data_IF_050325950970
#
_entry.id   IF_050325950970
#
_cell.length_a   1.000
_cell.length_b   1.000
_cell.length_c   1.000
_cell.angle_alpha   90.00
_cell.angle_beta   90.00
_cell.angle_gamma   90.00
#
_symmetry.space_group_name_H-M   'P 1'
#
loop_
_entity.id
_entity.type
_entity.pdbx_description
1 polymer ?
#
# COMPACT_ATOMS: atom_id res chain seq x y z
N UNK A 1 -9.69 -21.92 19.09
CA UNK A 1 -9.05 -20.81 18.92
C UNK A 1 -8.13 -21.29 18.03
N UNK A 2 -7.25 -20.71 17.21
CA UNK A 2 -6.36 -20.77 16.42
C UNK A 2 -4.74 -20.77 16.72
N UNK A 3 -4.06 -20.56 18.19
CA UNK A 3 -3.14 -20.48 18.40
C UNK A 3 -1.77 -21.46 17.88
N UNK A 4 -2.14 -22.31 17.86
CA UNK A 4 -1.46 -23.92 17.60
C UNK A 4 -1.94 -24.24 16.37
N UNK A 5 -2.09 -23.86 15.58
CA UNK A 5 -2.38 -23.98 14.08
C UNK A 5 -1.57 -22.65 13.34
N UNK A 6 -1.84 -21.89 14.08
CA UNK A 6 -0.64 -20.15 13.55
C UNK A 6 0.45 -20.20 14.19
N UNK A 7 0.24 -20.97 15.15
CA UNK A 7 2.02 -20.78 15.20
C UNK A 7 2.92 -21.48 14.55
N UNK A 8 2.38 -23.11 14.04
CA UNK A 8 3.08 -23.91 13.10
C UNK A 8 2.91 -23.59 11.91
N UNK A 9 1.87 -22.67 11.42
CA UNK A 9 1.43 -22.15 10.32
C UNK A 9 3.08 -20.83 9.98
N UNK A 10 3.21 -19.89 11.19
CA UNK A 10 3.91 -18.89 11.20
C UNK A 10 5.44 -19.18 11.03
N UNK A 11 5.50 -20.28 11.84
CA UNK A 11 7.23 -21.45 11.59
C UNK A 11 7.56 -21.54 10.35
N UNK A 12 6.27 -22.39 9.56
CA UNK A 12 6.66 -22.83 8.35
C UNK A 12 6.76 -21.54 7.38
N UNK A 13 6.19 -20.48 7.27
CA UNK A 13 5.84 -19.87 6.52
C UNK A 13 7.78 -18.49 6.58
N UNK A 14 7.99 -19.13 7.61
CA UNK A 14 9.38 -18.41 8.30
C UNK A 14 10.43 -19.38 7.80
N UNK A 15 10.50 -20.28 7.83
CA UNK A 15 11.34 -21.58 6.96
C UNK A 15 11.95 -22.38 8.08
N UNK A 16 11.03 -22.00 9.53
CA UNK A 16 11.92 -22.50 10.94
C UNK A 16 11.64 -23.82 11.30
N UNK A 17 12.97 -24.73 11.39
CA UNK A 17 12.98 -25.60 12.44
C UNK A 17 12.10 -25.91 13.63
N UNK A 18 11.63 -26.60 14.31
CA UNK A 18 10.86 -26.15 15.61
C UNK A 18 12.12 -26.37 16.68
N UNK A 19 13.46 -27.39 16.40
CA UNK A 19 14.43 -26.54 17.14
C UNK A 19 14.59 -25.20 17.19
N UNK A 20 14.94 -24.56 16.16
CA UNK A 20 15.34 -22.59 16.18
C UNK A 20 14.17 -22.43 16.52
N UNK A 21 12.87 -21.99 16.42
CA UNK A 21 11.89 -22.02 16.58
C UNK A 21 12.26 -21.72 18.73
N UNK A 22 11.79 -23.17 19.01
CA UNK A 22 12.15 -23.22 20.57
C UNK A 22 13.06 -22.74 20.88
N UNK A 23 14.43 -22.25 20.72
CA UNK A 23 15.66 -22.00 21.54
C UNK A 23 15.42 -20.37 20.89
N UNK A 24 15.06 -19.78 19.75
CA UNK A 24 14.63 -18.26 20.30
C UNK A 24 13.41 -17.97 21.10
N UNK A 25 12.70 -18.89 21.36
CA UNK A 25 11.70 -19.06 22.36
C UNK A 25 11.92 -18.68 24.03
N UNK A 26 12.71 -19.49 23.63
CA UNK A 26 13.84 -20.04 25.14
C UNK A 26 12.92 -21.29 25.82
N UNK A 27 12.67 -22.19 25.02
CA UNK A 27 11.90 -23.47 25.38
C UNK A 27 12.52 -24.60 24.69
N UNK A 28 11.94 -25.57 25.22
CA UNK A 28 12.83 -26.90 25.12
C UNK A 28 11.99 -27.17 23.60
N UNK A 29 12.01 -28.21 22.57
CA UNK A 29 11.69 -28.94 21.10
C UNK A 29 10.66 -29.47 21.58
N UNK A 30 10.91 -30.10 22.75
CA UNK A 30 9.35 -30.91 22.93
C UNK A 30 8.20 -29.91 23.47
N UNK A 31 8.47 -29.27 24.09
CA UNK A 31 7.64 -28.19 24.66
C UNK A 31 6.69 -27.53 23.46
N UNK A 32 7.42 -27.04 22.67
CA UNK A 32 7.06 -26.14 21.50
C UNK A 32 6.54 -27.50 20.14
N UNK A 33 6.70 -28.58 19.77
CA UNK A 33 5.82 -29.32 19.60
C UNK A 33 4.69 -29.95 20.35
N UNK A 34 4.50 -29.89 21.12
CA UNK A 34 3.44 -29.69 21.97
C UNK A 34 2.49 -28.40 21.73
N UNK A 35 3.16 -27.28 21.60
CA UNK A 35 2.39 -26.36 21.21
C UNK A 35 1.92 -26.33 19.98
N UNK A 36 2.25 -26.48 19.16
CA UNK A 36 2.39 -26.64 17.61
C UNK A 36 1.05 -28.02 17.69
N UNK A 37 0.66 -28.82 18.49
CA UNK A 37 -0.13 -29.84 18.46
C UNK A 37 -1.54 -29.59 19.21
N UNK A 38 -1.61 -29.74 20.38
CA UNK A 38 -2.52 -29.76 21.33
C UNK A 38 -2.33 -28.56 22.49
N UNK A 39 -1.31 -29.10 22.90
CA UNK A 39 -1.23 -28.08 24.09
C UNK A 39 -1.09 -26.29 24.14
N UNK A 40 -2.27 -25.98 25.04
CA UNK A 40 -2.44 -24.46 25.20
C UNK A 40 -0.73 -23.61 25.60
N UNK A 41 -0.18 -23.16 25.45
CA UNK A 41 0.79 -22.21 25.60
C UNK A 41 0.29 -21.22 26.91
N UNK A 42 0.92 -21.39 28.13
CA UNK A 42 0.91 -20.51 29.13
C UNK A 42 1.12 -18.95 28.42
N UNK A 43 0.10 -17.95 29.15
CA UNK A 43 0.28 -16.15 29.18
C UNK A 43 1.98 -15.74 28.35
N UNK A 44 2.56 -16.20 29.43
CA UNK A 44 3.83 -15.68 29.16
C UNK A 44 4.38 -15.89 28.15
N UNK A 45 4.60 -17.58 27.23
CA UNK A 45 4.94 -17.91 25.72
C UNK A 45 3.77 -17.24 25.00
N UNK A 46 2.45 -16.93 24.85
CA UNK A 46 2.01 -16.69 23.90
C UNK A 46 2.68 -15.45 23.94
N UNK A 47 2.74 -14.21 24.92
CA UNK A 47 3.23 -13.09 24.55
C UNK A 47 4.89 -13.35 24.07
N UNK A 48 5.73 -13.98 24.26
CA UNK A 48 6.70 -14.27 23.79
C UNK A 48 6.74 -14.62 22.32
N UNK A 49 5.15 -15.64 21.74
CA UNK A 49 5.46 -15.99 20.50
C UNK A 49 4.91 -15.02 19.37
N UNK A 50 4.26 -13.43 20.28
CA UNK A 50 3.92 -12.87 19.72
C UNK A 50 4.78 -11.71 19.24
N UNK A 51 5.51 -11.26 20.59
CA UNK A 51 6.71 -10.33 20.42
C UNK A 51 8.01 -11.42 18.96
N UNK A 52 8.11 -12.26 19.05
CA UNK A 52 8.74 -13.00 17.82
C UNK A 52 7.99 -12.76 16.77
N UNK A 53 7.15 -13.36 16.62
CA UNK A 53 6.51 -13.10 15.08
C UNK A 53 5.90 -11.54 15.02
N UNK A 54 5.71 -10.73 15.71
CA UNK A 54 5.46 -9.49 15.57
C UNK A 54 3.61 -9.14 15.30
N UNK A 55 3.28 -10.08 15.73
CA UNK A 55 1.39 -10.53 15.34
C UNK A 55 0.79 -10.44 16.77
N UNK A 56 -0.10 -9.49 16.85
CA UNK A 56 -0.92 -9.43 18.21
C UNK A 56 -1.54 -10.40 18.68
N UNK A 57 -2.10 -10.77 20.21
CA UNK A 57 -2.29 -12.00 20.29
C UNK A 57 -3.23 -12.06 20.33
N UNK A 58 -4.27 -10.95 19.92
CA UNK A 58 -5.80 -11.27 19.75
C UNK A 58 -6.12 -12.19 18.48
N UNK A 59 -5.13 -11.86 17.02
CA UNK A 59 -4.92 -12.04 16.15
C UNK A 59 -4.71 -13.64 16.21
N UNK A 60 -3.50 -14.05 17.02
CA UNK A 60 -3.09 -15.45 16.77
C UNK A 60 -4.07 -16.41 17.40
N UNK A 61 -5.06 -15.92 18.17
CA UNK A 61 -5.58 -16.18 18.76
C UNK A 61 -6.90 -16.66 18.19
N UNK A 62 -7.84 -15.66 17.90
CA UNK A 62 -9.33 -15.69 17.53
C UNK A 62 -9.24 -15.95 16.06
N UNK A 63 -8.23 -16.00 15.01
CA UNK A 63 -8.19 -16.07 13.92
C UNK A 63 -7.46 -16.80 12.75
N UNK A 64 -8.05 -17.24 11.87
CA UNK A 64 -6.92 -18.01 10.99
C UNK A 64 -6.57 -17.69 9.78
N UNK A 65 -4.99 -17.71 10.38
CA UNK A 65 -3.98 -16.86 9.60
C UNK A 65 -3.88 -17.83 8.34
N UNK A 66 -4.32 -19.59 8.51
CA UNK A 66 -3.99 -20.26 7.18
C UNK A 66 -5.29 -19.62 5.96
N UNK A 67 -6.30 -19.13 6.47
CA UNK A 67 -7.50 -18.43 5.33
C UNK A 67 -6.91 -17.23 4.80
N UNK A 68 -5.91 -16.72 5.34
CA UNK A 68 -5.41 -15.21 4.90
C UNK A 68 -4.93 -15.66 3.46
N UNK A 69 -5.35 -14.82 2.19
CA UNK A 69 -4.51 -14.40 1.78
C UNK A 69 -2.88 -13.50 1.52
N UNK A 70 -2.60 -14.33 0.51
CA UNK A 70 -1.06 -13.90 0.61
C UNK A 70 -0.57 -12.04 0.48
N UNK A 71 -1.27 -11.48 0.15
CA UNK A 71 -1.53 -10.07 0.43
C UNK A 71 -1.71 -9.62 1.96
N UNK A 72 -2.66 -10.51 2.55
CA UNK A 72 -2.70 -9.52 4.04
C UNK A 72 -2.00 -10.45 4.77
N UNK A 73 -1.28 -11.48 4.45
CA UNK A 73 -0.10 -12.40 5.56
C UNK A 73 1.08 -11.37 5.18
N UNK A 74 1.27 -10.85 4.07
CA UNK A 74 2.61 -9.67 4.04
C UNK A 74 2.27 -8.75 4.79
N UNK A 75 1.31 -7.99 4.70
CA UNK A 75 0.87 -6.86 5.51
C UNK A 75 0.68 -7.09 6.71
N UNK A 76 0.35 -8.45 7.33
CA UNK A 76 0.86 -8.39 9.28
C UNK A 76 1.50 -8.97 9.16
N UNK A 77 2.80 -10.00 8.47
CA UNK A 77 3.72 -10.38 8.82
C UNK A 77 4.99 -8.88 8.92
N UNK A 78 4.74 -8.39 7.83
CA UNK A 78 5.94 -7.21 7.49
C UNK A 78 6.37 -5.93 8.53
N UNK A 79 6.52 -6.18 9.77
CA UNK A 79 6.75 -5.06 10.83
C UNK A 79 7.13 -3.65 10.30
N UNK A 80 7.99 -3.74 9.76
CA UNK A 80 8.66 -2.20 9.13
C UNK A 80 7.79 -1.27 8.61
N UNK A 81 6.15 -1.73 8.72
CA UNK A 81 4.88 -1.05 8.45
C UNK A 81 4.43 0.05 9.33
N UNK A 82 5.12 0.40 10.41
CA UNK A 82 4.87 1.63 10.68
C UNK A 82 5.12 2.96 9.62
N UNK A 83 5.62 2.41 8.87
CA UNK A 83 6.50 3.47 7.59
C UNK A 83 5.54 3.07 6.08
N UNK A 84 4.63 2.32 5.71
CA UNK A 84 3.52 2.21 5.50
C UNK A 84 2.34 2.87 5.25
N UNK A 85 2.00 3.55 5.21
CA UNK A 85 0.87 4.62 4.70
C UNK A 85 -0.22 3.48 5.85
N UNK A 86 -0.67 4.12 6.89
CA UNK A 86 -2.34 3.23 7.06
C UNK A 86 -2.89 5.07 6.55
N UNK A 87 -3.74 4.10 5.74
CA UNK A 87 -5.66 4.03 5.71
C UNK A 87 -5.39 3.12 4.30
N UNK A 88 -5.89 2.10 4.34
CA UNK A 88 -6.60 0.85 4.01
C UNK A 88 -7.70 1.43 3.81
N UNK A 89 -8.09 2.27 2.52
CA UNK A 89 -8.88 2.90 1.81
C UNK A 89 -9.40 1.29 0.89
N UNK A 90 -10.33 0.68 0.90
CA UNK A 90 -11.07 -0.38 0.31
C UNK A 90 -10.79 1.13 -1.07
N UNK A 91 -10.59 1.08 -1.81
CA UNK A 91 -10.65 1.42 -3.92
C UNK A 91 -11.81 0.16 -4.34
N UNK A 92 -12.87 0.01 -3.92
CA UNK A 92 -13.79 -0.61 -4.93
C UNK A 92 -13.27 -0.82 -6.34
N UNK A 93 -12.90 -1.51 -6.81
CA UNK A 93 -12.64 -1.44 -8.16
C UNK A 93 -13.88 -2.07 -9.02
N UNK A 94 -14.44 -0.95 -9.71
CA UNK A 94 -15.94 -1.57 -10.24
C UNK A 94 -15.37 -2.48 -11.61
N UNK A 95 -16.02 -3.75 -11.74
CA UNK A 95 -15.54 -4.46 -13.28
C UNK A 95 -17.23 -4.62 -14.03
N UNK A 96 -16.55 -4.54 -15.09
CA UNK A 96 -17.61 -4.39 -15.96
C UNK A 96 -18.43 -5.71 -16.41
N UNK A 97 -19.50 -5.55 -17.05
CA UNK A 97 -20.16 -6.73 -17.32
C UNK A 97 -19.45 -8.80 -17.61
N UNK A 98 -18.06 -8.41 -17.84
CA UNK A 98 -17.49 -8.95 -19.16
C UNK A 98 -15.95 -9.38 -17.76
N UNK A 99 -15.82 -8.95 -16.73
CA UNK A 99 -15.18 -8.89 -15.90
C UNK A 99 -13.89 -8.15 -15.66
N UNK A 100 -13.94 -7.13 -16.85
CA UNK A 100 -12.40 -6.05 -16.75
C UNK A 100 -12.59 -4.98 -15.87
N UNK A 101 -11.53 -4.32 -15.20
CA UNK A 101 -11.18 -4.02 -14.63
C UNK A 101 -11.75 -2.11 -15.58
N UNK A 102 -12.72 -1.31 -14.77
CA UNK A 102 -12.89 -0.24 -15.48
C UNK A 102 -12.14 0.63 -14.65
N UNK A 103 -11.18 1.51 -15.15
CA UNK A 103 -10.35 2.66 -14.88
C UNK A 103 -11.25 3.79 -14.99
N UNK A 104 -10.82 4.73 -13.20
CA UNK A 104 -11.75 5.31 -12.94
C UNK A 104 -10.63 6.82 -13.70
N UNK A 105 -11.84 7.56 -13.89
CA UNK A 105 -10.88 9.39 -14.67
C UNK A 105 -10.74 10.26 -13.65
N UNK A 106 -10.07 11.06 -13.11
CA UNK A 106 -10.05 11.91 -12.35
C UNK A 106 -9.92 13.19 -13.44
N UNK A 107 -10.64 13.66 -13.53
CA UNK A 107 -10.58 15.43 -14.02
C UNK A 107 -10.51 16.44 -13.11
N UNK A 108 -9.92 17.86 -13.90
CA UNK A 108 -9.71 19.21 -13.11
C UNK A 108 -10.68 19.50 -12.12
N UNK A 109 -12.00 19.11 -12.12
CA UNK A 109 -12.87 19.02 -11.68
C UNK A 109 -13.03 18.47 -10.07
N UNK A 110 -12.59 17.38 -10.23
CA UNK A 110 -12.30 16.34 -9.19
C UNK A 110 -11.55 17.19 -8.00
N UNK A 111 -10.19 17.78 -8.44
CA UNK A 111 -9.92 18.26 -7.30
C UNK A 111 -10.30 19.11 -6.34
N UNK A 112 -11.24 19.95 -6.68
CA UNK A 112 -11.98 20.50 -4.88
C UNK A 112 -12.73 19.10 -4.35
N UNK A 113 -13.28 18.25 -4.77
CA UNK A 113 -14.53 16.91 -4.08
C UNK A 113 -13.02 16.20 -3.29
N UNK A 114 -11.56 15.82 -3.66
CA UNK A 114 -10.23 15.10 -2.79
C UNK A 114 -10.38 16.50 -1.80
N UNK A 115 -9.95 17.30 -2.12
CA UNK A 115 -10.37 18.84 -0.81
C UNK A 115 -11.52 18.80 -0.06
N UNK A 116 -12.40 18.33 -0.15
CA UNK A 116 -13.93 19.10 0.24
C UNK A 116 -14.76 17.63 1.00
N UNK A 117 -14.07 16.16 0.73
CA UNK A 117 -15.21 14.75 1.00
C UNK A 117 -14.02 14.08 0.47
N UNK A 118 -13.64 13.42 1.24
CA UNK A 118 -12.98 12.09 1.04
C UNK A 118 -14.02 11.04 0.98
N UNK A 119 -14.74 11.15 2.04
CA UNK A 119 -15.95 10.52 2.77
C UNK A 119 -17.57 10.19 1.96
N UNK A 120 -17.41 10.34 0.79
CA UNK A 120 -19.11 10.21 0.29
C UNK A 120 -18.47 9.28 -0.99
N UNK A 121 -18.93 7.84 -0.72
CA UNK A 121 -18.93 7.34 -1.80
C UNK A 121 -20.17 7.69 -3.31
N UNK A 122 -21.26 8.07 -3.24
CA UNK A 122 -21.95 8.85 -4.28
C UNK A 122 -21.02 9.40 -5.38
N UNK A 123 -20.01 9.82 -4.82
CA UNK A 123 -19.21 10.88 -5.84
C UNK A 123 -17.92 10.19 -6.42
N UNK A 124 -17.56 9.31 -6.17
CA UNK A 124 -16.84 8.41 -7.16
C UNK A 124 -17.25 7.65 -8.50
N UNK A 125 -18.60 7.79 -7.90
CA UNK A 125 -19.58 6.96 -9.17
C UNK A 125 -19.85 7.77 -10.90
N UNK A 126 -19.45 8.64 -10.62
CA UNK A 126 -19.75 9.66 -11.81
C UNK A 126 -18.08 10.07 -12.47
N UNK A 127 -17.66 9.38 -12.75
CA UNK A 127 -15.93 9.68 -13.54
C UNK A 127 -16.34 8.88 -14.62
N UNK A 128 -16.29 9.30 -15.28
CA UNK A 128 -16.22 8.69 -16.99
C UNK A 128 -15.28 7.29 -17.13
N UNK A 129 -15.42 6.18 -17.58
CA UNK A 129 -14.60 4.93 -17.13
C UNK A 129 -14.41 4.59 -18.65
N UNK A 130 -13.12 4.43 -18.54
CA UNK A 130 -12.28 4.07 -19.94
C UNK A 130 -11.98 2.65 -20.07
N UNK A 131 -12.18 1.86 -20.96
CA UNK A 131 -11.42 0.30 -20.96
C UNK A 131 -10.18 0.91 -22.18
N UNK A 132 -8.43 0.48 -20.91
CA UNK A 132 -7.46 0.99 -21.59
C UNK A 132 -7.03 -0.83 -21.85
N UNK A 133 -7.43 -2.05 -22.98
CA UNK A 133 -7.37 -3.43 -22.88
C UNK A 133 -5.86 -3.49 -23.31
N UNK A 134 -4.42 -2.40 -23.34
CA UNK A 134 -3.23 -2.66 -23.90
C UNK A 134 -2.76 -2.56 -21.98
N UNK A 135 -3.54 -2.05 -21.12
CA UNK A 135 -2.34 -2.18 -19.86
C UNK A 135 -2.28 -3.33 -19.32
N UNK A 136 -1.12 -4.00 -18.13
CA UNK A 136 -1.08 -4.91 -17.26
C UNK A 136 -2.48 -5.23 -16.55
N UNK A 137 -3.03 -5.81 -16.74
CA UNK A 137 -4.20 -6.51 -15.45
C UNK A 137 -3.88 -6.43 -14.24
N UNK A 138 -2.31 -6.65 -14.55
CA UNK A 138 -1.98 -6.88 -12.76
C UNK A 138 -1.65 -5.86 -11.36
N UNK A 139 -1.70 -4.67 -12.46
CA UNK A 139 -1.63 -3.30 -12.04
C UNK A 139 -2.57 -2.20 -11.91
N UNK A 140 -3.22 -1.47 -10.99
CA UNK A 140 -4.37 -0.65 -10.89
C UNK A 140 -3.50 0.24 -11.88
N UNK A 141 -4.41 0.73 -12.54
CA UNK A 141 -4.10 2.12 -13.36
C UNK A 141 -5.11 3.26 -13.09
N UNK A 142 -4.91 4.44 -13.26
CA UNK A 142 -5.91 6.03 -13.23
C UNK A 142 -5.54 7.04 -13.82
N UNK A 143 -6.31 7.40 -14.81
CA UNK A 143 -5.92 8.52 -15.63
C UNK A 143 -6.10 9.81 -15.03
N UNK A 144 -5.31 10.44 -14.93
CA UNK A 144 -5.63 12.11 -14.16
C UNK A 144 -5.53 12.76 -15.47
N UNK A 145 -5.74 14.24 -15.05
CA UNK A 145 -6.01 15.61 -16.40
C UNK A 145 -4.63 16.36 -15.24
N UNK A 146 -4.03 16.78 -16.15
CA UNK A 146 -3.11 17.43 -15.64
C UNK A 146 -3.07 19.18 -15.71
N UNK A 147 -2.76 19.75 -14.27
CA UNK A 147 -3.24 21.20 -14.33
C UNK A 147 -1.84 21.95 -14.13
N UNK A 148 -2.48 22.99 -15.06
CA UNK A 148 -1.12 23.69 -15.01
C UNK A 148 0.55 23.38 -16.21
N UNK A 149 1.07 24.15 -15.94
CA UNK A 149 2.26 24.25 -17.23
C UNK A 149 3.45 23.87 -15.88
N UNK A 150 3.53 23.30 -15.40
CA UNK A 150 4.83 22.90 -14.12
C UNK A 150 5.57 21.66 -14.61
N UNK A 151 4.61 20.86 -15.70
CA UNK A 151 5.62 19.60 -16.00
C UNK A 151 5.48 19.91 -17.49
N UNK A 152 6.30 20.39 -18.73
CA UNK A 152 6.68 20.84 -19.87
C UNK A 152 7.55 19.75 -20.22
N UNK A 153 7.49 18.76 -21.45
CA UNK A 153 6.40 19.41 -22.27
C UNK A 153 4.88 18.90 -22.26
N UNK A 154 4.89 18.17 -21.55
CA UNK A 154 3.31 17.69 -20.90
C UNK A 154 2.34 18.73 -20.88
N UNK A 155 1.54 19.37 -21.93
CA UNK A 155 0.50 20.84 -21.98
C UNK A 155 -0.25 20.64 -20.50
N UNK A 156 -0.84 22.02 -20.52
CA UNK A 156 -2.34 22.04 -19.32
C UNK A 156 -3.10 21.23 -20.08
N UNK A 157 -3.94 20.68 -19.45
CA UNK A 157 -5.19 19.81 -19.69
C UNK A 157 -4.95 18.47 -20.32
N UNK A 158 -3.73 18.20 -20.36
CA UNK A 158 -2.93 16.79 -21.23
C UNK A 158 -3.98 15.47 -20.02
N UNK A 159 -4.28 14.60 -20.85
CA UNK A 159 -4.01 13.39 -20.15
C UNK A 159 -3.17 12.53 -19.68
N UNK A 160 -3.08 11.54 -18.69
CA UNK A 160 -1.95 11.21 -18.16
C UNK A 160 -2.49 9.78 -17.76
N UNK A 161 -1.44 8.65 -18.13
CA UNK A 161 -1.99 7.54 -17.32
C UNK A 161 -0.83 7.48 -16.52
N UNK A 162 -1.62 6.61 -15.03
CA UNK A 162 -0.36 6.42 -13.80
C UNK A 162 -1.26 4.91 -13.79
N UNK A 163 0.20 4.57 -13.49
CA UNK A 163 -0.06 2.97 -12.31
C UNK A 163 0.50 3.34 -10.47
N UNK A 164 -0.19 2.59 -9.90
CA UNK A 164 -0.69 2.49 -8.44
C UNK A 164 0.62 2.25 -8.03
N UNK A 165 1.28 3.17 -6.89
CA UNK A 165 2.83 2.57 -6.42
C UNK A 165 2.21 2.37 -5.48
N UNK A 166 2.21 0.79 -4.77
CA UNK A 166 2.20 0.50 -3.41
C UNK A 166 2.89 0.84 -2.41
N UNK A 167 4.30 -0.11 -3.27
CA UNK A 167 5.04 0.48 -2.34
C UNK A 167 6.09 1.59 -2.32
N UNK A 168 6.01 3.11 -1.67
CA UNK A 168 6.28 4.06 -1.76
C UNK A 168 7.75 4.32 -1.42
N UNK A 169 8.48 2.86 -1.12
CA UNK A 169 10.01 2.94 -0.69
C UNK A 169 10.70 2.72 -2.25
N UNK A 170 9.81 1.89 -3.47
CA UNK A 170 10.44 1.59 -4.31
C UNK A 170 9.86 3.03 -5.40
N UNK A 171 9.72 3.86 -4.71
CA UNK A 171 9.85 4.61 -5.93
C UNK A 171 11.36 5.44 -6.02
N UNK A 172 11.67 5.83 -7.66
CA UNK A 172 12.84 5.97 -7.83
C UNK A 172 12.65 7.40 -8.16
N UNK A 173 14.26 7.50 -7.78
CA UNK A 173 14.08 8.89 -8.13
C UNK A 173 14.62 9.88 -9.59
N UNK A 174 13.75 10.57 -9.47
CA UNK A 174 13.85 11.82 -11.07
C UNK A 174 13.38 11.03 -11.95
N UNK A 175 12.17 10.22 -11.70
CA UNK A 175 10.74 10.00 -12.54
C UNK A 175 9.81 11.12 -11.91
N UNK A 176 8.69 10.40 -13.04
CA UNK A 176 7.50 11.61 -12.60
C UNK A 176 6.46 11.00 -11.91
N UNK A 177 5.81 11.34 -11.56
CA UNK A 177 4.75 10.44 -9.96
C UNK A 177 3.47 12.02 -9.73
N UNK A 178 2.33 11.12 -10.20
CA UNK A 178 1.16 11.77 -9.43
C UNK A 178 1.25 11.19 -7.83
N UNK A 179 1.16 12.63 -7.30
CA UNK A 179 1.37 12.63 -5.57
C UNK A 179 -0.32 13.22 -4.84
N UNK A 180 -0.90 12.27 -4.06
CA UNK A 180 -1.85 12.75 -3.62
C UNK A 180 -2.26 12.99 -2.31
N UNK A 181 -2.19 14.28 -1.98
CA UNK A 181 -1.97 14.60 -0.16
C UNK A 181 -3.35 14.83 0.24
N UNK A 182 -3.65 14.83 1.32
CA UNK A 182 -4.81 15.03 2.32
C UNK A 182 -4.94 17.20 2.10
N UNK A 183 -3.41 17.59 2.01
CA UNK A 183 -3.79 19.30 2.07
C UNK A 183 -3.71 20.22 0.94
N UNK A 184 -3.28 19.57 -0.23
CA UNK A 184 -3.01 19.73 -1.56
C UNK A 184 -3.59 19.53 -2.93
N UNK A 185 -4.05 18.40 -2.37
CA UNK A 185 -5.16 17.57 -3.34
C UNK A 185 -4.02 16.70 -4.59
N UNK A 186 -4.39 16.93 -5.67
CA UNK A 186 -3.30 15.86 -6.67
C UNK A 186 -2.66 16.97 -6.80
N UNK A 187 -1.19 16.55 -7.48
CA UNK A 187 -0.04 16.95 -7.92
C UNK A 187 0.78 16.67 -8.70
N UNK A 188 1.09 16.73 -9.87
CA UNK A 188 2.23 15.73 -10.76
C UNK A 188 3.35 16.56 -10.70
N UNK A 189 4.44 15.65 -10.74
CA UNK A 189 5.68 16.25 -10.64
C UNK A 189 6.52 15.07 -10.27
N UNK A 190 8.01 15.61 -10.60
CA UNK A 190 9.40 14.27 -10.12
C UNK A 190 9.39 14.39 -8.54
N UNK A 191 9.47 12.90 -8.00
CA UNK A 191 10.05 12.71 -7.32
C UNK A 191 11.24 12.44 -6.74
N UNK A 192 12.09 12.55 -5.34
CA UNK A 192 13.17 11.83 -5.07
C UNK A 192 12.77 11.38 -3.97
N UNK A 193 13.34 10.23 -3.65
CA UNK A 193 13.11 9.49 -2.55
C UNK A 193 14.13 9.17 -1.28
N UNK A 194 13.84 10.20 -0.24
CA UNK A 194 14.50 10.16 0.96
C UNK A 194 13.63 9.90 2.06
N UNK A 195 12.54 8.82 1.82
CA UNK A 195 12.09 7.84 2.73
C UNK A 195 12.43 7.18 3.85
N UNK A 196 13.86 6.41 3.20
CA UNK A 196 14.35 5.64 4.23
C UNK A 196 15.35 6.63 5.27
N UNK A 197 15.77 8.11 4.57
CA UNK A 197 16.76 8.53 5.53
C UNK A 197 16.18 9.65 6.28
N UNK A 198 14.71 10.14 5.89
CA UNK A 198 14.05 11.29 6.31
C UNK A 198 12.77 11.20 6.46
N UNK A 199 11.85 10.21 6.00
CA UNK A 199 10.59 9.94 6.10
C UNK A 199 9.69 10.92 5.07
N UNK A 200 10.61 11.33 3.92
CA UNK A 200 10.14 12.63 2.83
C UNK A 200 10.14 12.33 1.79
N UNK A 201 9.65 12.83 1.13
CA UNK A 201 9.96 13.05 -0.25
C UNK A 201 9.88 14.30 -0.81
N UNK A 202 11.13 14.57 -1.56
CA UNK A 202 11.61 15.61 -2.43
C UNK A 202 10.67 15.81 -3.56
N UNK A 203 9.51 16.74 -4.10
CA UNK A 203 9.12 16.69 -4.86
C UNK A 203 9.54 18.26 -5.99
N UNK A 204 10.05 17.51 -7.41
CA UNK A 204 10.51 19.28 -7.85
C UNK A 204 9.97 19.14 -9.45
N UNK A 205 9.21 20.64 -9.38
CA UNK A 205 8.77 20.40 -11.09
C UNK A 205 9.88 20.57 -12.36
N UNK A 206 9.31 19.93 -13.23
CA UNK A 206 10.33 20.41 -14.40
C UNK A 206 10.76 21.28 -15.00
N UNK A 207 9.30 22.34 -14.85
CA UNK A 207 9.63 23.56 -15.16
C UNK A 207 10.16 24.69 -13.75
N UNK A 208 11.19 25.09 -13.85
CA UNK A 208 12.57 25.83 -13.29
C UNK A 208 11.90 26.75 -12.43
N UNK A 209 10.82 27.51 -12.67
CA UNK A 209 9.94 28.50 -12.31
C UNK A 209 9.40 27.87 -10.91
N UNK A 210 9.07 26.93 -10.71
CA UNK A 210 8.60 26.64 -9.77
C UNK A 210 9.83 25.96 -8.26
N UNK A 211 9.86 26.41 -7.39
CA UNK A 211 10.60 25.67 -6.21
C UNK A 211 10.11 24.38 -5.81
N UNK A 212 11.24 23.83 -5.58
CA UNK A 212 10.72 22.40 -5.21
C UNK A 212 10.64 22.76 -3.46
N UNK A 213 9.91 21.03 -2.89
CA UNK A 213 9.08 21.34 -2.00
C UNK A 213 9.56 19.76 -1.49
N UNK A 214 9.19 19.52 0.18
CA UNK A 214 9.20 18.10 0.50
C UNK A 214 8.18 17.98 1.08
N UNK A 215 7.73 17.08 1.14
CA UNK A 215 6.34 16.22 1.41
C UNK A 215 6.82 15.53 2.56
N UNK A 216 6.09 15.27 3.80
CA UNK A 216 5.83 13.96 5.12
C UNK A 216 5.53 12.91 4.54
N UNK A 217 6.42 11.91 4.73
CA UNK A 217 5.49 10.95 4.39
C UNK A 217 4.00 10.51 5.03
N UNK A 218 3.33 10.98 6.07
CA UNK A 218 2.21 11.19 6.92
C UNK A 218 1.18 11.70 6.14
N UNK A 219 1.64 12.45 5.23
CA UNK A 219 0.69 13.51 4.59
C UNK A 219 0.54 12.95 3.10
N UNK A 220 0.98 11.90 2.66
CA UNK A 220 0.80 11.28 1.33
C UNK A 220 -0.22 9.77 1.59
N UNK A 221 -0.80 9.95 0.35
CA UNK A 221 -2.55 9.36 0.58
C UNK A 221 -2.56 8.43 -0.44
N UNK A 222 -2.06 8.86 -1.59
CA UNK A 222 -1.37 8.28 -3.26
C UNK A 222 -0.05 8.76 -3.83
N UNK A 223 0.67 7.60 -4.49
CA UNK A 223 1.43 7.47 -5.19
C UNK A 223 0.79 6.83 -6.47
N UNK A 224 1.10 7.73 -7.86
CA UNK A 224 0.87 7.09 -9.11
C UNK A 224 2.38 7.09 -9.81
N UNK A 225 2.79 6.15 -10.17
CA UNK A 225 3.81 6.33 -11.40
C UNK A 225 3.55 6.33 -12.89
N UNK A 226 3.78 7.68 -13.13
CA UNK A 226 3.38 8.20 -15.18
C UNK A 226 3.96 6.92 -15.95
N UNK A 227 3.29 7.04 -16.66
CA UNK A 227 3.27 5.73 -17.97
C UNK A 227 3.48 6.29 -19.28
N UNK A 228 1.98 7.39 -19.34
CA UNK A 228 2.00 7.82 -20.76
C UNK A 228 1.29 8.78 -20.72
N UNK A 229 1.57 9.90 -21.62
CA UNK A 229 0.49 10.72 -22.13
C UNK A 229 -0.51 10.74 -22.99
N UNK A 230 -1.58 10.92 -23.02
CA UNK A 230 -2.64 11.57 -24.28
C UNK A 230 -2.97 12.53 -24.84
N UNK A 231 -1.83 12.88 -25.69
CA UNK A 231 -2.15 14.19 -26.22
C UNK A 231 -3.89 14.40 -27.28
#
# INVERSE_FOLDING_TARGET
MYLNSNLKFLRKKKGLTQEALAEALTISRSKLAGYELTITPPLDAMVRISDFFKVSLDILVKEDLSSYSEYKLRELLETDQFLRGRKLRILATTVDEQGRELIEVVSQRAKASYLAGFSDPEYIAELPRFALPFLPMDKKHRVFQVDGDSMLPIPDGAWIVCEYVDDWTAIKDGERYVIVTEQDGVTFKIAYNKIKEEQKLLLCSANPIYVPFEIEIEQLREVWRYRLAMS
#
